data_IF_288966908253
#
_entry.id   IF_288966908253
#
_cell.length_a   1.000
_cell.length_b   1.000
_cell.length_c   1.000
_cell.angle_alpha   90.00
_cell.angle_beta   90.00
_cell.angle_gamma   90.00
#
_symmetry.space_group_name_H-M   'P 1'
#
loop_
_entity.id
_entity.type
_entity.pdbx_description
1 polymer ?
#
# COMPACT_ATOMS: atom_id res chain seq x y z
N UNK A 1 -32.53 -30.97 30.50
CA UNK A 1 -32.15 -30.10 31.74
C UNK A 1 -33.18 -29.19 31.93
N UNK A 2 -33.89 -28.87 31.39
CA UNK A 2 -34.98 -27.28 31.22
C UNK A 2 -36.17 -27.56 32.49
N UNK A 3 -36.67 -28.84 32.46
CA UNK A 3 -38.06 -28.50 33.91
C UNK A 3 -37.66 -28.68 35.28
N UNK A 4 -36.06 -28.77 35.29
CA UNK A 4 -35.72 -28.95 36.59
C UNK A 4 -35.44 -27.45 37.44
N UNK A 5 -35.38 -26.39 36.48
CA UNK A 5 -35.03 -25.09 36.82
C UNK A 5 -36.47 -24.17 37.21
N UNK A 6 -37.70 -24.44 36.47
CA UNK A 6 -39.14 -24.04 37.01
C UNK A 6 -39.36 -23.69 38.64
N UNK A 7 -39.42 -25.36 38.91
CA UNK A 7 -39.65 -25.86 40.43
C UNK A 7 -38.69 -25.34 41.21
N UNK A 8 -37.59 -25.32 40.75
CA UNK A 8 -36.51 -24.25 41.73
C UNK A 8 -36.75 -23.01 41.45
N UNK A 9 -37.30 -22.37 40.75
CA UNK A 9 -37.13 -20.61 40.46
C UNK A 9 -38.85 -20.43 41.64
N UNK A 10 -39.62 -21.34 41.37
CA UNK A 10 -40.64 -21.68 43.13
C UNK A 10 -40.31 -21.13 44.05
N UNK A 11 -39.39 -22.08 44.35
CA UNK A 11 -39.28 -22.54 45.76
C UNK A 11 -38.53 -21.24 46.09
N UNK A 12 -37.29 -20.57 45.51
CA UNK A 12 -36.29 -19.92 45.46
C UNK A 12 -37.17 -18.58 45.85
N UNK A 13 -38.14 -18.69 45.53
CA UNK A 13 -38.76 -17.25 45.58
C UNK A 13 -39.62 -17.04 46.85
N UNK A 14 -40.48 -18.06 47.35
CA UNK A 14 -40.85 -18.36 48.85
C UNK A 14 -40.17 -18.43 49.46
N UNK A 15 -38.76 -18.84 49.17
CA UNK A 15 -37.89 -18.97 50.21
C UNK A 15 -36.94 -17.20 50.30
N UNK A 16 -36.79 -16.35 49.40
CA UNK A 16 -36.65 -15.12 49.25
C UNK A 16 -37.38 -14.25 50.35
N UNK A 17 -38.59 -14.49 50.19
CA UNK A 17 -39.74 -13.38 50.88
C UNK A 17 -39.71 -13.54 52.27
N UNK A 18 -39.70 -15.19 53.25
CA UNK A 18 -39.32 -15.62 54.22
C UNK A 18 -38.23 -14.61 54.34
N UNK A 19 -37.30 -15.02 54.09
CA UNK A 19 -36.05 -14.54 54.29
C UNK A 19 -35.70 -13.03 54.81
N UNK A 20 -36.73 -12.07 53.93
CA UNK A 20 -36.95 -10.65 54.05
C UNK A 20 -37.39 -10.38 55.23
N UNK A 21 -38.73 -11.16 55.13
CA UNK A 21 -39.73 -10.87 56.58
C UNK A 21 -38.93 -11.13 57.81
N UNK A 22 -38.08 -12.18 58.08
CA UNK A 22 -37.04 -12.57 59.08
C UNK A 22 -36.10 -11.35 59.32
N UNK A 23 -35.44 -10.70 58.44
CA UNK A 23 -34.74 -9.53 58.27
C UNK A 23 -35.38 -8.56 58.85
N UNK A 24 -36.73 -8.35 58.55
CA UNK A 24 -37.31 -7.21 58.73
C UNK A 24 -37.55 -6.84 59.88
N UNK A 25 -38.00 -8.43 60.73
CA UNK A 25 -37.85 -8.30 62.44
C UNK A 25 -36.52 -8.01 63.16
N UNK A 26 -35.38 -8.65 62.76
CA UNK A 26 -34.24 -8.76 63.24
C UNK A 26 -33.61 -6.99 63.30
N UNK A 27 -34.03 -6.49 62.08
CA UNK A 27 -33.46 -4.60 61.73
C UNK A 27 -34.58 -3.57 62.56
N UNK A 28 -35.70 -3.96 63.33
CA UNK A 28 -36.83 -3.98 64.17
C UNK A 28 -36.33 -3.72 65.49
N UNK A 29 -36.59 -2.60 66.06
CA UNK A 29 -36.70 -2.44 67.50
C UNK A 29 -38.24 -3.05 68.45
N UNK A 30 -37.35 -3.32 69.34
CA UNK A 30 -38.42 -4.23 70.46
C UNK A 30 -39.00 -3.38 71.04
N UNK A 31 -38.98 -2.08 71.33
CA UNK A 31 -39.23 -1.02 71.93
C UNK A 31 -40.68 -0.18 70.86
N UNK A 32 -39.95 -0.33 70.37
CA UNK A 32 -41.14 0.79 69.56
C UNK A 32 -41.81 0.08 68.25
N UNK A 33 -41.15 -0.87 67.34
CA UNK A 33 -41.64 -1.85 66.37
C UNK A 33 -41.04 -1.18 64.95
N UNK A 34 -40.50 -0.25 65.19
CA UNK A 34 -40.18 0.27 63.89
C UNK A 34 -38.95 0.19 63.66
N UNK A 35 -38.08 0.30 62.46
CA UNK A 35 -36.71 0.30 62.48
C UNK A 35 -35.82 1.00 62.99
N UNK A 36 -34.67 0.39 63.38
CA UNK A 36 -33.92 0.83 64.21
C UNK A 36 -33.18 1.57 64.13
N UNK A 37 -33.37 2.82 64.29
CA UNK A 37 -32.87 4.23 64.79
C UNK A 37 -31.75 4.37 65.37
N UNK A 38 -30.45 4.63 64.93
CA UNK A 38 -29.35 4.88 65.74
C UNK A 38 -29.34 3.87 66.78
N UNK A 39 -29.10 2.31 66.10
CA UNK A 39 -28.76 1.38 66.83
C UNK A 39 -27.71 1.24 68.07
N UNK A 40 -27.82 0.95 69.17
CA UNK A 40 -27.26 0.59 70.20
C UNK A 40 -27.60 -0.58 71.06
N UNK A 41 -26.02 -1.29 71.08
CA UNK A 41 -26.32 -2.19 71.67
C UNK A 41 -25.77 -2.15 73.23
N UNK A 42 -26.74 -2.93 74.41
CA UNK A 42 -26.23 -3.05 75.84
C UNK A 42 -25.58 -4.65 76.39
N UNK A 43 -25.25 -4.79 76.95
CA UNK A 43 -24.32 -5.83 77.50
C UNK A 43 -24.81 -7.42 77.35
N UNK A 44 -26.07 -7.26 77.65
CA UNK A 44 -26.88 -8.48 77.26
C UNK A 44 -26.61 -8.89 75.51
N UNK A 45 -26.42 -7.75 74.64
CA UNK A 45 -26.75 -8.27 73.80
C UNK A 45 -27.50 -7.87 72.53
N UNK A 46 -28.24 -7.14 73.00
CA UNK A 46 -29.76 -6.79 72.59
C UNK A 46 -29.51 -5.64 72.43
N UNK A 47 -30.35 -5.24 70.97
CA UNK A 47 -29.88 -4.00 70.20
C UNK A 47 -31.31 -2.85 70.18
N UNK A 48 -31.38 -1.99 70.37
CA UNK A 48 -32.55 -0.73 69.99
C UNK A 48 -32.44 0.34 69.95
N UNK A 49 -33.44 1.14 69.42
CA UNK A 49 -32.95 2.79 69.12
C UNK A 49 -32.57 3.41 70.31
N UNK A 50 -31.18 3.95 69.92
CA UNK A 50 -30.78 4.98 71.22
C UNK A 50 -31.65 5.90 72.27
N UNK A 51 -32.68 6.76 71.58
CA UNK A 51 -33.89 7.24 72.24
C UNK A 51 -35.02 6.11 72.53
N UNK A 52 -34.78 4.92 72.50
CA UNK A 52 -35.76 3.84 72.67
C UNK A 52 -35.31 3.06 74.38
N UNK A 53 -33.48 2.83 74.27
CA UNK A 53 -33.18 2.30 75.51
C UNK A 53 -33.09 3.74 76.21
N UNK A 54 -32.53 4.97 76.32
CA UNK A 54 -32.17 6.01 76.96
C UNK A 54 -33.58 6.06 77.58
N UNK A 55 -34.66 6.17 76.97
CA UNK A 55 -36.03 6.78 77.62
C UNK A 55 -36.17 5.45 78.67
N UNK A 56 -36.13 4.20 78.51
CA UNK A 56 -36.57 3.16 78.81
C UNK A 56 -35.37 3.08 80.56
N UNK A 57 -34.53 3.84 80.54
CA UNK A 57 -33.58 3.74 81.58
C UNK A 57 -33.67 5.21 82.19
N UNK A 58 -34.47 5.93 81.70
CA UNK A 58 -34.20 7.67 82.49
C UNK A 58 -34.54 7.87 84.02
N UNK A 59 -35.51 7.14 84.68
CA UNK A 59 -35.89 7.31 85.52
C UNK A 59 -34.98 6.43 86.83
N UNK A 60 -33.90 5.45 85.81
CA UNK A 60 -33.31 4.48 86.94
C UNK A 60 -32.25 4.63 87.21
N UNK A 61 -31.50 4.49 88.46
CA UNK A 61 -29.95 5.43 89.13
C UNK A 61 -28.60 4.16 89.22
N UNK A 62 -28.86 2.91 89.55
CA UNK A 62 -28.57 1.95 89.86
C UNK A 62 -28.32 0.68 88.81
N UNK A 63 -29.69 0.32 88.47
CA UNK A 63 -29.76 -1.22 87.60
C UNK A 63 -30.47 -0.29 86.12
N UNK A 64 -29.75 -1.20 85.61
CA UNK A 64 -30.52 -0.99 83.70
C UNK A 64 -31.15 -2.41 83.42
N UNK A 65 -32.49 -2.70 83.20
CA UNK A 65 -32.82 -3.82 82.94
C UNK A 65 -32.77 -4.10 81.37
N UNK A 66 -32.62 -4.80 80.93
CA UNK A 66 -33.09 -5.13 79.54
C UNK A 66 -34.90 -5.40 79.21
N UNK A 67 -35.16 -4.57 78.15
CA UNK A 67 -36.27 -4.67 77.90
C UNK A 67 -36.95 -6.30 77.30
N UNK A 68 -35.93 -6.58 76.63
CA UNK A 68 -36.28 -7.95 76.28
C UNK A 68 -36.15 -9.14 77.24
N UNK A 69 -34.76 -9.35 77.58
CA UNK A 69 -34.27 -10.29 78.51
C UNK A 69 -34.13 -9.93 80.29
N UNK A 70 -34.78 -9.38 80.24
CA UNK A 70 -34.21 -8.45 82.21
C UNK A 70 -33.07 -8.88 82.80
N UNK A 71 -32.07 -8.86 82.19
CA UNK A 71 -30.83 -9.31 82.66
C UNK A 71 -30.21 -7.60 82.96
N UNK A 72 -30.15 -7.35 84.25
CA UNK A 72 -29.61 -6.18 84.66
C UNK A 72 -28.54 -5.77 84.44
N UNK A 73 -27.81 -4.44 84.45
CA UNK A 73 -26.66 -3.93 83.70
C UNK A 73 -26.49 -2.91 85.22
N UNK A 74 -25.02 -2.96 85.66
CA UNK A 74 -24.82 -1.95 86.41
C UNK A 74 -24.61 -0.54 85.99
N UNK A 75 -24.06 -0.25 84.57
CA UNK A 75 -23.81 0.80 83.83
C UNK A 75 -24.69 0.99 82.89
N UNK A 76 -24.74 2.14 82.29
CA UNK A 76 -25.25 2.59 81.23
C UNK A 76 -24.35 2.75 80.10
N UNK A 77 -23.93 1.47 79.86
CA UNK A 77 -22.94 1.10 78.84
C UNK A 77 -23.85 0.92 77.01
N UNK A 78 -24.26 1.93 76.91
CA UNK A 78 -24.72 2.06 75.26
C UNK A 78 -23.78 2.15 74.44
N UNK A 79 -23.49 1.08 73.36
CA UNK A 79 -22.64 1.14 72.78
C UNK A 79 -23.26 1.21 71.16
N UNK A 80 -22.50 2.19 70.54
CA UNK A 80 -23.45 2.26 69.30
C UNK A 80 -23.26 1.12 67.80
N UNK A 81 -23.90 0.65 67.50
CA UNK A 81 -23.84 -0.42 66.60
C UNK A 81 -24.17 -0.33 65.33
N UNK A 82 -22.79 0.38 64.49
CA UNK A 82 -22.68 1.24 63.39
C UNK A 82 -23.18 0.03 62.28
N UNK A 83 -22.61 -1.15 62.43
CA UNK A 83 -23.28 -2.32 61.53
C UNK A 83 -24.14 -2.57 61.39
N UNK A 84 -24.91 -2.14 62.58
CA UNK A 84 -26.30 -2.81 62.12
C UNK A 84 -27.26 -1.75 61.91
N UNK A 85 -26.75 -0.40 62.04
CA UNK A 85 -26.97 0.71 61.58
C UNK A 85 -26.77 0.62 59.88
N UNK A 86 -26.10 -0.02 59.51
CA UNK A 86 -25.97 -0.07 58.25
C UNK A 86 -27.04 -0.87 57.49
N UNK A 87 -26.93 -2.30 58.38
CA UNK A 87 -27.71 -3.47 57.66
C UNK A 87 -29.08 -3.21 57.52
N UNK A 88 -29.95 -1.93 58.65
CA UNK A 88 -31.32 -1.61 58.37
C UNK A 88 -31.16 -0.89 57.54
N UNK A 89 -30.25 0.13 57.32
CA UNK A 89 -30.70 0.57 56.05
C UNK A 89 -30.54 -0.34 54.34
N UNK A 90 -30.03 -1.13 54.51
CA UNK A 90 -30.23 -2.32 53.29
C UNK A 90 -31.49 -2.84 53.60
N UNK A 91 -31.77 -3.80 54.68
CA UNK A 91 -33.23 -3.86 55.21
C UNK A 91 -34.61 -2.78 54.24
N UNK A 92 -34.05 -2.11 54.60
CA UNK A 92 -35.47 -0.43 54.19
C UNK A 92 -35.05 -0.52 52.79
N UNK A 93 -33.97 -0.90 52.05
CA UNK A 93 -33.95 -0.75 50.32
C UNK A 93 -34.37 -2.02 49.66
N UNK A 94 -34.21 -3.17 50.45
CA UNK A 94 -34.46 -4.14 49.61
C UNK A 94 -36.20 -4.25 50.07
N UNK A 95 -36.94 -3.65 50.99
CA UNK A 95 -38.16 -3.37 51.09
C UNK A 95 -38.72 -2.72 49.94
N UNK A 96 -38.50 -1.60 49.96
CA UNK A 96 -38.61 -0.64 48.98
C UNK A 96 -38.72 -1.17 47.66
N UNK A 97 -37.30 -1.85 46.91
CA UNK A 97 -37.36 -2.48 45.68
C UNK A 97 -38.13 -3.64 45.31
N UNK A 98 -38.75 -4.61 46.60
CA UNK A 98 -39.61 -5.22 46.57
C UNK A 98 -41.27 -4.50 46.71
N UNK A 99 -41.53 -3.89 47.52
CA UNK A 99 -42.68 -2.70 47.01
C UNK A 99 -42.90 -2.40 45.81
N UNK A 100 -41.93 -1.89 45.08
CA UNK A 100 -41.29 -0.95 43.62
C UNK A 100 -41.69 -2.34 42.43
N UNK A 101 -41.05 -3.63 42.60
CA UNK A 101 -41.47 -4.60 41.78
C UNK A 101 -43.14 -4.98 42.31
N UNK A 102 -43.50 -5.56 43.32
CA UNK A 102 -45.28 -5.71 43.20
C UNK A 102 -45.89 -4.41 42.32
N UNK A 103 -45.99 -3.44 42.90
CA UNK A 103 -46.91 -2.29 42.40
C UNK A 103 -46.34 -1.95 41.03
N UNK A 104 -45.37 -2.51 40.16
CA UNK A 104 -44.97 -2.72 38.64
C UNK A 104 -45.49 -3.66 38.24
N UNK A 105 -46.09 -4.94 39.03
CA UNK A 105 -46.94 -6.17 38.65
C UNK A 105 -48.42 -5.72 38.50
N UNK A 106 -49.47 -4.42 39.60
CA UNK A 106 -50.11 -4.61 39.50
C UNK A 106 -50.83 -3.67 37.83
N UNK A 107 -51.99 -3.59 38.01
CA UNK A 107 -52.97 -2.92 36.99
C UNK A 107 -52.72 -1.29 37.98
N UNK A 108 -52.82 -0.11 37.26
CA UNK A 108 -52.58 1.11 38.07
C UNK A 108 -54.12 1.17 38.23
N UNK A 109 -55.48 0.83 37.18
CA UNK A 109 -56.61 1.14 37.48
C UNK A 109 -57.71 0.33 38.60
N UNK A 110 -57.16 -0.92 38.19
CA UNK A 110 -57.73 -1.85 39.02
C UNK A 110 -57.23 -2.75 40.24
N UNK A 111 -55.39 -2.22 40.30
CA UNK A 111 -54.88 -2.91 41.40
C UNK A 111 -55.04 -4.20 41.21
N UNK A 112 -55.09 -5.07 40.35
CA UNK A 112 -55.19 -6.64 40.28
C UNK A 112 -53.61 -6.81 39.19
N UNK A 113 -53.54 -8.23 39.58
CA UNK A 113 -52.25 -8.71 39.04
C UNK A 113 -52.40 -8.58 37.59
N UNK A 114 -51.40 -8.08 36.88
CA UNK A 114 -51.06 -8.15 35.69
C UNK A 114 -50.76 -10.15 35.15
N UNK A 115 -51.61 -10.67 34.86
CA UNK A 115 -51.29 -11.86 34.71
C UNK A 115 -51.65 -12.48 33.30
N UNK A 116 -52.21 -11.46 32.55
CA UNK A 116 -52.40 -12.14 30.89
C UNK A 116 -51.49 -10.84 30.05
N UNK A 117 -51.62 -11.03 29.15
CA UNK A 117 -50.60 -9.99 27.76
C UNK A 117 -52.03 -9.42 26.78
N UNK A 118 -51.70 -8.81 26.10
CA UNK A 118 -52.71 -8.42 24.64
C UNK A 118 -51.25 -7.90 23.71
N UNK A 119 -51.86 -8.70 22.63
CA UNK A 119 -50.44 -9.35 21.45
C UNK A 119 -51.00 -7.78 21.02
N UNK A 120 -52.17 -7.32 20.70
CA UNK A 120 -52.58 -5.92 20.01
C UNK A 120 -51.42 -4.62 20.40
N UNK A 121 -52.03 -4.44 21.21
CA UNK A 121 -51.02 -3.73 22.26
C UNK A 121 -49.74 -3.43 22.76
N UNK A 122 -49.32 -4.63 23.07
CA UNK A 122 -48.02 -5.35 23.67
C UNK A 122 -47.96 -5.10 24.96
N UNK A 123 -49.10 -5.36 25.72
CA UNK A 123 -48.97 -4.97 27.14
C UNK A 123 -49.33 -5.77 28.25
N UNK A 124 -48.92 -6.24 29.15
CA UNK A 124 -49.44 -6.37 29.98
C UNK A 124 -50.94 -6.26 30.73
N UNK A 125 -51.95 -6.62 30.71
CA UNK A 125 -53.30 -6.11 31.32
C UNK A 125 -53.68 -7.52 32.39
N UNK A 126 -54.58 -7.04 33.52
CA UNK A 126 -55.32 -7.59 34.15
C UNK A 126 -56.45 -8.26 33.86
N UNK A 127 -57.70 -9.10 34.34
CA UNK A 127 -58.38 -10.02 33.56
C UNK A 127 -59.35 -8.81 33.94
N UNK A 128 -59.19 -7.78 34.50
CA UNK A 128 -60.70 -6.65 34.44
C UNK A 128 -60.47 -5.64 32.98
N UNK A 129 -59.45 -5.34 32.62
CA UNK A 129 -58.80 -4.57 31.51
C UNK A 129 -58.89 -5.45 30.76
N UNK A 130 -58.87 -7.37 30.03
CA UNK A 130 -59.24 -8.33 29.31
C UNK A 130 -60.67 -8.05 28.93
N UNK A 131 -61.60 -8.10 30.02
CA UNK A 131 -63.44 -8.24 29.85
C UNK A 131 -63.61 -6.66 29.53
N UNK A 132 -63.21 -5.63 30.46
CA UNK A 132 -63.67 -4.12 29.85
C UNK A 132 -63.53 -3.80 28.35
N UNK A 133 -64.27 -3.01 28.00
CA UNK A 133 -64.26 -2.27 26.59
C UNK A 133 -63.41 -2.05 25.64
N UNK A 134 -61.92 -2.15 26.22
CA UNK A 134 -60.65 -1.56 25.81
C UNK A 134 -59.77 -2.43 25.24
N UNK A 135 -60.54 -3.93 26.12
CA UNK A 135 -59.28 -5.04 25.32
C UNK A 135 -60.64 -6.38 25.26
N UNK A 136 -61.97 -6.00 24.90
CA UNK A 136 -62.69 -6.93 24.85
C UNK A 136 -62.84 -7.69 23.51
N UNK A 137 -62.36 -7.08 22.44
CA UNK A 137 -61.98 -7.29 20.79
C UNK A 137 -60.28 -7.75 20.59
N UNK A 138 -59.81 -7.70 21.57
CA UNK A 138 -57.59 -8.10 21.31
C UNK A 138 -57.83 -9.52 21.64
N UNK A 139 -56.71 -10.15 21.13
CA UNK A 139 -56.02 -11.17 21.61
C UNK A 139 -55.32 -11.14 22.44
N UNK A 140 -56.14 -11.69 23.78
CA UNK A 140 -55.41 -12.02 24.85
C UNK A 140 -55.35 -13.25 25.70
N UNK A 141 -54.09 -13.33 25.81
CA UNK A 141 -53.62 -14.93 26.81
C UNK A 141 -52.82 -14.38 27.81
N UNK A 142 -52.85 -16.07 28.64
CA UNK A 142 -52.38 -15.40 29.98
C UNK A 142 -50.12 -15.22 29.71
N UNK A 143 -50.00 -14.49 30.56
CA UNK A 143 -49.03 -13.60 30.25
C UNK A 143 -47.45 -14.60 30.27
N UNK A 144 -48.04 -16.11 30.89
CA UNK A 144 -46.94 -17.17 30.91
C UNK A 144 -46.83 -17.78 29.58
N UNK A 145 -47.76 -18.00 28.85
CA UNK A 145 -48.02 -18.43 27.43
C UNK A 145 -47.01 -17.25 26.37
N UNK A 146 -47.55 -16.03 26.68
CA UNK A 146 -46.83 -15.07 25.71
C UNK A 146 -45.60 -14.51 26.10
N UNK A 147 -45.12 -15.20 27.34
CA UNK A 147 -43.53 -14.32 27.74
C UNK A 147 -42.67 -15.72 27.50
N UNK A 148 -43.09 -17.44 27.33
CA UNK A 148 -42.41 -18.32 26.77
C UNK A 148 -42.45 -18.66 25.29
N UNK A 149 -43.42 -18.01 24.02
CA UNK A 149 -43.90 -17.55 23.14
C UNK A 149 -42.44 -16.26 22.78
N UNK A 150 -42.51 -15.33 23.13
CA UNK A 150 -41.38 -14.45 22.84
C UNK A 150 -40.23 -14.56 23.80
N UNK A 151 -39.84 -15.60 24.47
CA UNK A 151 -38.90 -16.22 25.11
C UNK A 151 -38.18 -16.62 24.05
N UNK A 152 -39.34 -17.85 23.14
CA UNK A 152 -38.49 -18.47 21.95
C UNK A 152 -38.35 -17.50 20.61
N UNK A 153 -38.99 -16.73 20.34
CA UNK A 153 -38.81 -15.59 19.32
C UNK A 153 -37.13 -15.23 19.43
N UNK A 154 -37.11 -14.95 20.75
CA UNK A 154 -35.96 -14.33 21.15
C UNK A 154 -34.46 -14.86 20.99
N UNK A 155 -34.74 -16.39 21.55
CA UNK A 155 -33.57 -17.05 21.62
C UNK A 155 -32.97 -17.58 19.66
N UNK A 156 -34.40 -17.40 19.33
CA UNK A 156 -33.91 -17.44 17.46
C UNK A 156 -33.51 -16.70 17.29
N UNK A 157 -33.40 -15.12 17.81
CA UNK A 157 -32.76 -13.91 17.28
C UNK A 157 -31.62 -14.28 17.59
N UNK A 158 -31.00 -14.64 18.38
CA UNK A 158 -29.35 -14.84 19.37
C UNK A 158 -28.42 -15.15 17.97
N UNK A 159 -29.29 -16.60 17.59
CA UNK A 159 -28.22 -17.00 16.86
C UNK A 159 -27.53 -16.15 15.40
N UNK A 160 -28.73 -16.13 14.45
CA UNK A 160 -27.96 -14.97 13.79
C UNK A 160 -27.20 -13.38 14.38
N UNK A 161 -27.39 -13.14 15.58
CA UNK A 161 -27.07 -12.08 16.04
C UNK A 161 -25.26 -12.37 16.27
N UNK A 162 -25.12 -13.51 16.74
CA UNK A 162 -23.96 -14.56 17.06
C UNK A 162 -23.14 -14.26 15.98
N UNK A 163 -23.72 -15.10 15.06
CA UNK A 163 -22.76 -15.02 13.47
C UNK A 163 -22.51 -13.71 13.04
N UNK A 164 -23.63 -12.69 13.17
CA UNK A 164 -23.37 -11.27 12.92
C UNK A 164 -21.95 -10.39 13.49
N UNK A 165 -22.21 -10.78 14.98
CA UNK A 165 -20.54 -10.32 15.63
C UNK A 165 -19.23 -11.16 15.27
N UNK A 166 -19.41 -12.86 14.87
CA UNK A 166 -18.37 -13.08 14.49
C UNK A 166 -17.73 -12.70 12.94
N UNK A 167 -18.55 -12.32 12.33
CA UNK A 167 -18.71 -12.08 10.74
C UNK A 167 -17.52 -10.37 11.13
N UNK A 168 -18.17 -9.76 12.16
CA UNK A 168 -17.91 -8.10 11.64
C UNK A 168 -16.35 -8.25 12.91
N UNK A 169 -16.24 -9.13 13.34
CA UNK A 169 -14.82 -9.67 14.21
C UNK A 169 -13.63 -10.13 13.03
N UNK A 170 -14.21 -11.29 12.07
CA UNK A 170 -13.10 -11.34 11.15
C UNK A 170 -12.89 -10.47 10.58
N UNK A 171 -13.71 -9.71 10.12
CA UNK A 171 -13.64 -8.39 8.80
C UNK A 171 -12.67 -7.11 9.86
N UNK A 172 -13.09 -7.05 10.94
CA UNK A 172 -12.21 -5.83 11.83
C UNK A 172 -10.58 -6.66 11.37
N UNK A 173 -10.33 -7.55 12.23
CA UNK A 173 -9.06 -8.33 12.34
C UNK A 173 -8.37 -8.26 10.94
N UNK A 174 -9.33 -8.39 9.68
CA UNK A 174 -8.60 -8.49 8.87
C UNK A 174 -8.39 -6.68 8.30
N UNK A 175 -9.00 -5.65 8.60
CA UNK A 175 -9.64 -4.35 7.99
C UNK A 175 -7.74 -3.89 8.91
N UNK A 176 -7.48 -4.05 10.31
CA UNK A 176 -6.64 -3.46 10.85
C UNK A 176 -5.29 -4.19 10.46
N UNK A 177 -4.85 -5.18 9.69
CA UNK A 177 -4.02 -5.74 8.93
C UNK A 177 -3.60 -4.58 7.89
N UNK A 178 -4.49 -4.80 7.47
CA UNK A 178 -4.09 -3.81 5.60
C UNK A 178 -3.08 -2.53 5.82
N UNK A 179 -3.48 -1.53 6.89
CA UNK A 179 -2.53 -0.81 7.12
C UNK A 179 -1.04 -1.06 6.59
N UNK A 180 -0.66 -2.21 7.91
CA UNK A 180 0.99 -2.99 7.22
C UNK A 180 0.90 -3.57 6.43
N UNK A 181 0.39 -4.12 5.39
CA UNK A 181 -0.07 -4.76 4.14
C UNK A 181 0.40 -3.53 3.09
N UNK A 182 -0.53 -2.40 3.13
CA UNK A 182 0.38 -1.05 2.50
C UNK A 182 1.34 -0.05 2.84
N UNK A 183 1.82 -0.16 3.46
CA UNK A 183 2.63 0.29 4.64
C UNK A 183 4.12 -0.25 3.73
N UNK A 184 3.81 -1.92 4.09
CA UNK A 184 5.15 -2.97 2.86
C UNK A 184 5.21 -2.46 1.60
N UNK A 185 3.68 -2.56 0.84
CA UNK A 185 3.68 -1.63 -0.74
C UNK A 185 4.28 -1.02 -1.22
N UNK A 186 3.75 -0.22 -0.35
CA UNK A 186 4.82 1.00 -0.51
C UNK A 186 6.04 1.55 -0.33
N UNK A 187 6.16 0.65 0.61
CA UNK A 187 8.03 0.83 0.98
C UNK A 187 8.59 0.02 -0.43
N UNK A 188 7.95 -0.97 -0.87
CA UNK A 188 8.61 -2.27 -1.71
C UNK A 188 8.66 -1.09 -2.80
N UNK A 189 7.50 -0.73 -3.31
CA UNK A 189 7.67 0.47 -4.76
C UNK A 189 8.38 1.68 -4.60
N UNK A 190 8.84 2.49 -3.34
CA UNK A 190 10.00 3.18 -3.31
C UNK A 190 10.72 2.82 -3.52
N UNK A 191 11.20 1.44 -2.84
CA UNK A 191 12.57 1.08 -3.44
C UNK A 191 12.93 0.85 -4.60
N UNK A 192 12.12 0.24 -5.26
CA UNK A 192 11.89 -0.29 -6.45
C UNK A 192 12.17 1.46 -7.29
N UNK A 193 11.48 2.37 -7.37
CA UNK A 193 11.52 3.68 -7.83
C UNK A 193 12.80 4.24 -7.50
N UNK A 194 13.93 3.90 -6.51
CA UNK A 194 14.80 4.59 -6.04
C UNK A 194 16.20 3.50 -6.65
N UNK A 195 15.75 2.22 -6.93
CA UNK A 195 16.64 1.27 -7.78
C UNK A 195 16.88 1.38 -9.07
N UNK A 196 15.30 1.94 -9.96
CA UNK A 196 15.61 2.05 -11.36
C UNK A 196 16.04 3.56 -11.64
N UNK A 197 16.23 4.39 -10.65
CA UNK A 197 17.10 5.78 -10.70
C UNK A 197 18.18 5.71 -10.58
N UNK A 198 18.56 4.88 -9.64
CA UNK A 198 20.12 4.32 -9.72
C UNK A 198 20.82 4.22 -10.44
N UNK A 199 19.99 3.17 -11.69
CA UNK A 199 20.59 1.72 -12.68
C UNK A 199 20.45 2.94 -13.70
N UNK A 200 19.54 4.53 -13.86
CA UNK A 200 19.40 5.74 -14.62
C UNK A 200 20.85 5.99 -14.34
N UNK A 201 21.18 6.18 -13.27
CA UNK A 201 22.34 7.59 -12.66
C UNK A 201 23.75 6.58 -13.55
N UNK A 202 23.80 5.21 -12.65
CA UNK A 202 25.36 4.38 -13.40
C UNK A 202 25.21 4.46 -15.13
N UNK A 203 24.05 4.23 -15.60
CA UNK A 203 24.33 4.20 -16.98
C UNK A 203 24.73 5.58 -18.17
N UNK A 204 24.45 6.50 -17.02
CA UNK A 204 24.43 7.90 -17.54
C UNK A 204 25.76 8.20 -17.57
N UNK A 205 26.37 8.17 -16.06
CA UNK A 205 28.07 8.19 -15.67
C UNK A 205 28.56 7.33 -16.61
N UNK A 206 27.98 5.90 -17.02
CA UNK A 206 29.13 4.88 -17.76
C UNK A 206 29.30 5.83 -19.62
N UNK A 207 28.04 6.21 -19.94
CA UNK A 207 28.30 6.77 -21.58
C UNK A 207 28.81 8.41 -20.94
N UNK A 208 28.50 8.81 -19.84
CA UNK A 208 29.76 9.94 -19.58
C UNK A 208 31.19 10.04 -19.83
N UNK A 209 31.37 8.84 -19.23
CA UNK A 209 33.02 8.32 -18.90
C UNK A 209 33.99 7.94 -20.29
N UNK A 210 32.72 6.73 -21.09
CA UNK A 210 33.12 6.72 -21.87
C UNK A 210 33.07 7.61 -23.08
N UNK A 211 32.78 8.23 -23.69
CA UNK A 211 32.46 10.10 -23.91
C UNK A 211 33.83 10.56 -23.69
N UNK A 212 34.28 10.96 -22.48
CA UNK A 212 35.27 10.99 -21.88
C UNK A 212 36.30 10.48 -22.71
N UNK A 213 36.58 9.41 -21.78
CA UNK A 213 37.75 8.46 -22.72
C UNK A 213 37.81 8.65 -24.35
N UNK A 214 36.96 8.81 -25.16
CA UNK A 214 37.27 8.64 -26.53
C UNK A 214 37.60 9.89 -26.64
N UNK A 215 37.21 10.81 -26.27
CA UNK A 215 37.64 12.22 -26.63
C UNK A 215 39.75 12.44 -26.22
N UNK A 216 39.82 11.81 -24.60
CA UNK A 216 40.98 11.50 -24.33
C UNK A 216 41.82 10.83 -25.59
N UNK A 217 41.52 9.69 -26.02
CA UNK A 217 42.15 8.87 -26.99
C UNK A 217 42.76 9.41 -28.56
N UNK A 218 41.57 9.92 -28.64
CA UNK A 218 41.43 11.40 -29.85
C UNK A 218 42.10 11.89 -29.41
N UNK A 219 42.73 13.13 -28.34
CA UNK A 219 43.27 13.99 -28.30
C UNK A 219 44.96 13.65 -27.89
N UNK A 220 44.97 12.19 -27.47
CA UNK A 220 46.37 11.46 -27.64
C UNK A 220 47.04 11.04 -28.87
N UNK A 221 45.76 10.82 -29.64
CA UNK A 221 46.54 10.39 -31.64
C UNK A 221 46.63 11.65 -31.97
N UNK A 222 45.77 13.14 -31.71
CA UNK A 222 46.15 13.76 -32.89
C UNK A 222 47.89 14.39 -32.25
N UNK A 223 47.83 14.33 -30.75
CA UNK A 223 49.69 14.51 -30.23
C UNK A 223 50.42 13.80 -30.62
N UNK A 224 50.28 12.81 -30.52
CA UNK A 224 50.95 11.40 -30.97
C UNK A 224 51.55 12.19 -32.74
N UNK A 225 50.78 12.46 -33.78
CA UNK A 225 50.21 12.74 -34.88
C UNK A 225 51.35 13.90 -34.72
N UNK A 226 51.13 14.97 -34.52
CA UNK A 226 51.87 16.36 -34.23
C UNK A 226 53.10 16.39 -33.85
N UNK A 227 53.45 15.16 -32.78
CA UNK A 227 55.16 14.91 -32.54
C UNK A 227 55.90 14.08 -33.45
N UNK A 228 55.13 13.49 -34.17
CA UNK A 228 55.76 12.59 -35.27
C UNK A 228 56.23 13.81 -36.51
N UNK A 229 55.42 14.43 -36.63
CA UNK A 229 55.34 15.48 -37.75
C UNK A 229 56.56 16.39 -37.47
N UNK A 230 56.18 16.63 -36.03
CA UNK A 230 57.37 17.88 -35.42
C UNK A 230 58.78 17.36 -35.61
N UNK A 231 59.18 16.12 -35.10
CA UNK A 231 60.39 16.01 -34.90
C UNK A 231 61.02 15.35 -36.76
N UNK A 232 59.84 14.63 -37.63
CA UNK A 232 60.34 14.80 -39.02
C UNK A 232 60.66 16.11 -39.45
N UNK A 233 59.62 17.42 -39.64
CA UNK A 233 60.22 18.72 -39.92
C UNK A 233 61.50 18.90 -39.44
N UNK A 234 61.87 18.78 -37.88
CA UNK A 234 63.02 18.78 -37.43
C UNK A 234 64.32 18.20 -38.07
N UNK A 235 64.17 16.78 -38.63
CA UNK A 235 64.91 15.92 -39.61
C UNK A 235 65.36 16.94 -40.37
N UNK A 236 64.08 16.99 -41.57
CA UNK A 236 63.90 18.05 -42.82
C UNK A 236 64.85 19.14 -42.65
N UNK A 237 65.03 19.64 -41.88
CA UNK A 237 65.37 20.95 -41.05
C UNK A 237 67.19 21.18 -41.02
N UNK A 238 67.68 19.93 -40.27
CA UNK A 238 68.97 19.71 -40.11
C UNK A 238 69.37 19.14 -41.99
N UNK A 239 68.52 18.40 -42.35
CA UNK A 239 69.09 18.15 -43.86
C UNK A 239 69.31 19.23 -45.01
N UNK A 240 68.51 20.13 -44.61
CA UNK A 240 68.71 21.36 -45.59
C UNK A 240 69.79 22.52 -44.98
N UNK A 241 69.72 22.20 -43.06
CA UNK A 241 70.88 23.42 -42.91
C UNK A 241 71.98 22.92 -43.15
N UNK A 242 72.32 21.43 -43.10
CA UNK A 242 73.66 20.73 -43.59
C UNK A 242 73.80 21.02 -45.23
N UNK A 243 73.10 20.93 -46.15
CA UNK A 243 72.95 20.81 -47.30
C UNK A 243 73.66 22.88 -48.13
N UNK A 244 72.65 23.62 -47.23
CA UNK A 244 72.80 25.00 -47.23
C UNK A 244 74.65 25.70 -46.78
N UNK A 245 75.01 24.73 -45.70
CA UNK A 245 76.69 24.91 -45.12
C UNK A 245 77.58 24.14 -46.09
N UNK A 246 77.01 23.18 -46.99
CA UNK A 246 78.06 22.29 -47.76
C UNK A 246 78.05 23.34 -49.24
N UNK A 247 76.97 23.78 -49.56
CA UNK A 247 77.26 24.99 -50.65
C UNK A 247 77.87 25.99 -50.57
N UNK A 248 77.45 27.10 -49.17
CA UNK A 248 78.58 28.53 -48.90
C UNK A 248 79.77 27.27 -48.75
N UNK A 249 80.06 26.16 -47.89
CA UNK A 249 81.55 25.90 -48.01
C UNK A 249 81.98 25.96 -49.08
N UNK A 250 81.40 25.31 -50.24
CA UNK A 250 82.45 24.97 -51.85
C UNK A 250 81.98 26.27 -52.28
N UNK A 251 81.21 27.44 -51.91
CA UNK A 251 81.34 28.84 -52.84
C UNK A 251 82.70 29.59 -52.42
N UNK A 252 83.20 29.32 -51.38
CA UNK A 252 84.45 29.92 -50.68
C UNK A 252 85.34 29.14 -51.03
N UNK A 253 85.73 28.33 -51.84
CA UNK A 253 86.49 27.10 -52.14
C UNK A 253 87.23 27.69 -53.26
N UNK A 254 88.64 27.52 -53.78
CA UNK A 254 89.00 27.57 -55.09
C UNK A 254 88.82 27.23 -56.38
N UNK A 255 88.90 27.55 -57.93
CA UNK A 255 87.74 27.20 -58.57
C UNK A 255 88.28 26.25 -59.60
N UNK A 256 89.37 25.32 -59.00
CA UNK A 256 89.06 23.48 -59.00
C UNK A 256 88.62 22.97 -57.90
N UNK A 257 88.89 23.26 -56.94
CA UNK A 257 87.67 22.38 -55.35
C UNK A 257 86.61 22.70 -55.45
N UNK A 258 86.17 23.20 -55.92
CA UNK A 258 84.56 24.20 -55.79
C UNK A 258 84.25 23.56 -56.93
N UNK A 259 84.72 23.08 -58.10
CA UNK A 259 83.93 22.13 -59.28
C UNK A 259 83.89 20.61 -59.02
N UNK A 260 84.65 20.02 -58.38
CA UNK A 260 84.77 18.76 -57.75
C UNK A 260 83.33 18.62 -57.28
N UNK A 261 82.84 17.55 -57.74
CA UNK A 261 80.99 16.61 -57.26
C UNK A 261 80.12 17.85 -57.08
N UNK A 262 80.36 18.79 -57.72
CA UNK A 262 79.54 20.07 -57.91
C UNK A 262 77.84 19.48 -58.62
N UNK A 263 78.02 19.17 -59.71
CA UNK A 263 76.96 18.42 -60.03
C UNK A 263 76.32 17.21 -59.28
N UNK A 264 76.72 17.02 -58.48
CA UNK A 264 76.31 16.13 -57.05
C UNK A 264 75.30 17.24 -56.08
N UNK A 265 76.02 17.49 -55.61
CA UNK A 265 75.30 18.95 -55.12
C UNK A 265 74.13 19.49 -55.57
N UNK A 266 74.85 19.77 -56.99
CA UNK A 266 72.98 20.94 -57.71
C UNK A 266 72.00 19.69 -57.73
N UNK A 267 72.37 18.45 -58.08
CA UNK A 267 70.94 17.30 -58.06
C UNK A 267 70.04 17.71 -56.75
N UNK A 268 70.88 17.73 -55.61
CA UNK A 268 70.25 17.92 -54.09
C UNK A 268 69.91 18.92 -54.12
N UNK A 269 69.88 20.05 -54.38
CA UNK A 269 69.81 21.36 -54.40
C UNK A 269 68.19 21.05 -55.46
N UNK A 270 68.47 20.90 -56.25
CA UNK A 270 67.16 20.95 -57.71
C UNK A 270 66.01 19.76 -56.90
N UNK A 271 66.36 19.15 -55.85
CA UNK A 271 65.25 18.02 -55.20
C UNK A 271 64.63 18.52 -54.20
N UNK A 272 65.27 19.66 -53.35
CA UNK A 272 64.79 20.28 -52.33
C UNK A 272 63.13 21.33 -52.89
N UNK A 273 63.33 21.64 -54.23
CA UNK A 273 62.68 22.60 -54.87
C UNK A 273 61.43 22.06 -54.78
N UNK A 274 61.48 20.68 -55.22
CA UNK A 274 59.96 19.68 -55.16
C UNK A 274 59.98 19.03 -53.75
N UNK A 275 60.42 19.16 -53.03
CA UNK A 275 59.95 18.75 -51.27
C UNK A 275 58.62 19.44 -50.83
N UNK A 276 57.80 18.58 -50.44
CA UNK A 276 56.49 18.77 -50.01
C UNK A 276 56.50 19.30 -48.23
N UNK A 277 56.30 19.97 -47.72
CA UNK A 277 55.63 20.22 -46.08
C UNK A 277 53.89 20.01 -45.91
N UNK A 278 54.34 19.06 -44.76
CA UNK A 278 53.15 18.29 -45.00
C UNK A 278 52.19 18.81 -43.21
N UNK A 279 51.24 19.35 -42.76
CA UNK A 279 50.97 20.00 -41.88
C UNK A 279 49.95 19.01 -41.42
N UNK A 280 50.24 18.80 -39.77
CA UNK A 280 48.89 17.92 -39.08
C UNK A 280 47.40 18.67 -38.90
N UNK A 281 46.34 18.08 -39.06
CA UNK A 281 45.32 18.87 -39.29
C UNK A 281 45.17 18.46 -37.44
N UNK A 282 44.36 19.81 -36.65
CA UNK A 282 43.82 19.42 -35.27
C UNK A 282 41.93 19.49 -34.86
N UNK A 283 41.96 18.96 -36.33
CA UNK A 283 40.03 18.98 -36.15
C UNK A 283 39.24 17.88 -35.48
N UNK A 284 38.77 18.06 -34.49
CA UNK A 284 37.72 17.00 -33.73
C UNK A 284 36.88 16.36 -33.91
N UNK A 285 36.54 15.14 -34.01
CA UNK A 285 35.42 14.47 -34.73
C UNK A 285 34.20 15.41 -33.78
N UNK A 286 33.15 15.47 -34.52
CA UNK A 286 31.78 16.89 -34.32
C UNK A 286 30.80 15.83 -33.34
N UNK A 287 30.84 14.43 -33.37
CA UNK A 287 30.07 13.17 -33.72
C UNK A 287 29.51 13.72 -31.88
N UNK A 288 29.98 14.01 -30.98
CA UNK A 288 29.35 14.39 -29.58
C UNK A 288 28.32 15.54 -29.14
N UNK A 289 28.67 16.53 -30.22
CA UNK A 289 27.90 17.24 -29.74
C UNK A 289 26.30 18.08 -29.49
N UNK A 290 25.29 17.19 -30.27
CA UNK A 290 24.35 17.22 -30.43
C UNK A 290 23.55 16.05 -30.22
N UNK A 291 23.73 15.64 -28.84
CA UNK A 291 22.54 14.69 -28.41
C UNK A 291 21.30 15.67 -27.95
N UNK A 292 20.22 16.02 -28.55
CA UNK A 292 19.12 16.53 -27.25
C UNK A 292 18.84 16.11 -26.16
N UNK A 293 18.66 17.09 -25.15
CA UNK A 293 18.30 16.07 -23.69
C UNK A 293 17.57 15.11 -23.78
N UNK A 294 16.57 14.98 -25.01
CA UNK A 294 15.47 14.14 -25.73
C UNK A 294 16.13 12.68 -25.51
N UNK A 295 17.22 12.71 -26.35
CA UNK A 295 17.46 11.43 -26.67
C UNK A 295 18.43 10.19 -25.80
N UNK A 296 18.59 10.69 -24.19
CA UNK A 296 19.08 9.82 -23.54
C UNK A 296 17.59 9.24 -22.52
N UNK A 297 16.98 10.36 -22.67
CA UNK A 297 15.58 9.76 -22.20
C UNK A 297 14.79 8.87 -23.22
N UNK A 298 14.66 9.04 -24.54
CA UNK A 298 13.90 8.02 -25.27
C UNK A 298 14.98 6.95 -25.67
N UNK A 299 16.05 6.90 -25.78
CA UNK A 299 17.18 5.84 -25.57
C UNK A 299 16.83 4.71 -24.41
N UNK A 300 16.36 5.04 -23.08
CA UNK A 300 16.41 4.52 -22.83
C UNK A 300 14.78 3.64 -22.65
N UNK A 301 13.88 4.66 -22.97
CA UNK A 301 12.35 4.26 -23.09
C UNK A 301 12.44 2.83 -24.17
N UNK A 302 13.38 2.95 -25.75
CA UNK A 302 13.16 2.66 -26.70
C UNK A 302 13.99 1.43 -26.88
N UNK A 303 15.41 1.52 -25.96
CA UNK A 303 16.06 0.18 -25.99
C UNK A 303 15.42 -0.77 -25.08
N UNK A 304 14.28 -0.53 -24.23
CA UNK A 304 13.55 -1.80 -23.70
C UNK A 304 12.70 -2.17 -24.72
N UNK A 305 12.86 -1.80 -25.83
CA UNK A 305 11.54 -2.36 -27.06
C UNK A 305 12.13 -2.36 -28.09
N UNK A 306 13.70 -2.68 -28.46
CA UNK A 306 14.26 -3.19 -29.57
C UNK A 306 13.59 -4.41 -29.75
N UNK A 307 13.33 -4.68 -30.92
CA UNK A 307 12.97 -6.08 -31.58
C UNK A 307 13.73 -6.07 -32.83
N UNK A 308 14.48 -7.36 -32.95
CA UNK A 308 15.27 -7.58 -33.88
C UNK A 308 14.41 -8.04 -34.91
N UNK A 309 14.80 -6.90 -35.77
CA UNK A 309 13.86 -6.74 -37.31
C UNK A 309 15.09 -7.65 -38.69
N UNK A 310 14.53 -8.57 -38.40
CA UNK A 310 15.51 -9.45 -39.77
C UNK A 310 14.73 -9.18 -41.34
N UNK A 311 15.67 -8.88 -42.47
CA UNK A 311 14.72 -8.08 -44.04
C UNK A 311 14.31 -9.90 -44.47
N UNK A 312 13.09 -10.22 -45.23
CA UNK A 312 12.75 -11.63 -45.61
C UNK A 312 12.82 -11.11 -47.09
N UNK A 313 14.00 -12.40 -47.17
CA UNK A 313 14.49 -12.33 -48.91
C UNK A 313 13.42 -12.81 -50.24
N UNK A 314 11.91 -13.40 -49.40
CA UNK A 314 11.13 -13.82 -50.31
C UNK A 314 10.03 -12.93 -50.90
N UNK A 315 10.02 -11.36 -50.21
CA UNK A 315 9.36 -10.40 -50.31
C UNK A 315 10.58 -9.38 -50.83
N UNK A 316 11.30 -9.79 -50.76
CA UNK A 316 12.34 -8.60 -51.20
C UNK A 316 12.61 -8.33 -53.13
N UNK A 317 12.19 -7.23 -53.46
CA UNK A 317 12.38 -6.60 -54.86
C UNK A 317 13.68 -7.36 -55.49
N UNK A 318 13.65 -7.73 -56.86
CA UNK A 318 14.70 -8.31 -57.64
C UNK A 318 16.10 -7.68 -57.45
N UNK A 319 15.99 -5.97 -57.76
CA UNK A 319 17.01 -5.13 -57.74
C UNK A 319 17.41 -5.16 -55.91
N UNK A 320 17.21 -5.36 -55.34
CA UNK A 320 17.52 -5.53 -53.72
C UNK A 320 18.36 -6.51 -53.50
N UNK A 321 19.49 -6.31 -52.92
CA UNK A 321 20.61 -7.43 -52.52
C UNK A 321 20.90 -7.03 -51.10
N UNK A 322 20.77 -8.14 -50.26
CA UNK A 322 20.41 -8.31 -48.82
C UNK A 322 21.84 -9.00 -48.24
N UNK A 323 22.43 -8.20 -47.15
CA UNK A 323 23.69 -8.54 -46.15
C UNK A 323 23.41 -10.33 -45.90
N UNK A 324 24.35 -10.93 -45.60
CA UNK A 324 23.87 -12.70 -45.30
C UNK A 324 23.02 -12.43 -43.59
N UNK A 325 23.38 -11.38 -42.93
CA UNK A 325 22.75 -11.35 -41.55
C UNK A 325 21.22 -10.90 -41.91
N UNK A 326 20.71 -10.54 -43.08
CA UNK A 326 19.29 -9.69 -43.19
C UNK A 326 19.52 -8.51 -42.61
N UNK A 327 20.43 -7.85 -42.26
CA UNK A 327 19.61 -6.65 -41.69
C UNK A 327 20.50 -5.27 -42.60
N UNK A 328 21.35 -5.54 -43.58
CA UNK A 328 21.58 -4.44 -44.65
C UNK A 328 20.80 -4.86 -45.77
N UNK A 329 19.94 -3.77 -46.25
CA UNK A 329 19.74 -3.16 -47.71
C UNK A 329 20.60 -2.65 -48.86
N UNK A 330 20.54 -3.09 -49.82
CA UNK A 330 21.33 -2.41 -51.45
C UNK A 330 20.73 -2.19 -52.54
N UNK A 331 20.83 -1.14 -52.88
CA UNK A 331 19.58 -1.21 -53.79
C UNK A 331 20.72 -1.26 -55.50
N UNK A 332 20.49 -2.26 -56.33
CA UNK A 332 21.60 -2.05 -57.31
C UNK A 332 20.63 -1.88 -58.75
N UNK A 333 21.08 -1.16 -59.70
CA UNK A 333 21.00 -0.29 -61.04
C UNK A 333 20.30 -1.88 -61.64
N UNK A 334 21.72 -2.71 -61.88
CA UNK A 334 21.43 -3.71 -62.63
C UNK A 334 20.82 -5.22 -62.17
N UNK A 335 19.84 -5.97 -62.47
CA UNK A 335 19.55 -7.21 -61.79
C UNK A 335 20.17 -8.30 -62.16
N UNK A 336 20.56 -8.72 -60.72
CA UNK A 336 22.16 -9.68 -60.47
C UNK A 336 21.45 -10.85 -60.38
N UNK A 337 20.38 -11.37 -60.31
CA UNK A 337 19.79 -13.04 -60.92
C UNK A 337 18.64 -13.37 -60.94
N UNK A 338 18.49 -14.30 -61.96
CA UNK A 338 17.28 -14.81 -62.22
C UNK A 338 16.47 -15.62 -60.96
N UNK A 339 16.21 -14.75 -59.74
CA UNK A 339 15.59 -14.94 -58.42
C UNK A 339 14.42 -15.27 -59.75
N UNK A 340 13.25 -16.91 -58.80
CA UNK A 340 11.99 -16.92 -59.41
C UNK A 340 11.14 -15.68 -59.05
N UNK A 341 10.06 -15.55 -59.77
CA UNK A 341 8.90 -14.80 -59.26
C UNK A 341 8.26 -16.00 -58.42
N UNK A 342 7.37 -15.44 -57.04
CA UNK A 342 7.33 -15.41 -56.34
C UNK A 342 6.22 -14.55 -55.70
N UNK A 343 5.11 -15.34 -55.77
CA UNK A 343 3.63 -14.42 -55.51
C UNK A 343 3.63 -13.68 -54.02
N UNK A 344 5.11 -13.51 -53.38
CA UNK A 344 5.03 -12.94 -52.33
C UNK A 344 6.05 -11.89 -52.58
N UNK A 345 6.87 -11.51 -53.57
CA UNK A 345 7.69 -10.83 -54.04
C UNK A 345 7.42 -9.43 -54.48
N UNK A 346 7.89 -8.42 -54.16
CA UNK A 346 7.51 -7.43 -55.02
C UNK A 346 8.23 -7.11 -55.79
N UNK A 347 7.53 -6.90 -57.23
CA UNK A 347 7.94 -6.71 -58.87
C UNK A 347 8.23 -5.23 -59.08
N UNK A 348 7.33 -4.82 -58.52
CA UNK A 348 6.57 -3.37 -59.08
C UNK A 348 7.66 -1.81 -57.93
N UNK A 349 7.60 -2.39 -56.93
CA UNK A 349 8.49 -1.38 -56.44
C UNK A 349 9.54 -1.87 -55.70
N UNK A 350 10.47 -1.03 -55.38
CA UNK A 350 11.63 -1.96 -54.77
C UNK A 350 11.27 -1.84 -53.21
N UNK A 351 10.70 -2.89 -52.86
CA UNK A 351 10.39 -2.68 -51.32
C UNK A 351 10.95 -4.17 -51.19
N UNK A 352 11.32 -4.29 -49.63
CA UNK A 352 11.50 -5.61 -49.02
C UNK A 352 10.58 -5.69 -47.01
N UNK A 353 9.83 -6.19 -46.61
CA UNK A 353 9.56 -6.73 -45.31
C UNK A 353 10.53 -6.90 -44.48
N UNK A 354 10.08 -7.58 -43.46
CA UNK A 354 10.64 -7.89 -42.20
C UNK A 354 9.86 -9.24 -42.19
N UNK A 355 10.89 -10.28 -42.05
CA UNK A 355 10.41 -12.11 -41.69
C UNK A 355 9.26 -11.87 -40.90
N UNK A 356 9.19 -11.13 -39.68
CA UNK A 356 8.25 -11.49 -38.68
C UNK A 356 7.15 -9.93 -38.37
N UNK A 357 5.79 -10.01 -38.55
CA UNK A 357 5.04 -8.96 -37.91
C UNK A 357 5.11 -9.26 -37.27
N UNK A 358 4.53 -7.49 -36.45
CA UNK A 358 3.69 -7.79 -34.65
C UNK A 358 2.58 -7.58 -35.13
N UNK A 359 1.82 -8.35 -34.07
CA UNK A 359 0.59 -8.87 -33.66
C UNK A 359 -0.01 -7.78 -32.35
N UNK A 360 0.66 -7.53 -31.68
CA UNK A 360 0.56 -6.62 -30.53
C UNK A 360 1.96 -5.92 -30.03
N UNK A 361 1.44 -5.23 -28.97
CA UNK A 361 2.28 -4.45 -28.37
C UNK A 361 3.54 -3.48 -28.88
N UNK A 362 4.12 -2.28 -28.30
CA UNK A 362 5.23 -1.33 -28.42
C UNK A 362 6.43 -1.90 -29.40
N UNK A 363 7.06 -1.66 -30.39
CA UNK A 363 8.12 -2.26 -31.20
C UNK A 363 9.11 -1.22 -31.83
N UNK A 364 10.50 -1.18 -31.54
CA UNK A 364 11.71 -0.36 -31.78
C UNK A 364 12.47 -0.92 -32.80
N UNK A 365 12.70 -0.54 -33.68
CA UNK A 365 13.77 -1.04 -34.30
C UNK A 365 14.78 0.69 -35.51
N UNK A 366 16.17 0.53 -35.06
CA UNK A 366 16.82 1.39 -35.89
C UNK A 366 17.10 1.18 -36.98
N UNK A 367 17.30 2.05 -37.84
CA UNK A 367 17.95 1.83 -39.23
C UNK A 367 19.18 3.09 -39.55
N UNK A 368 20.66 2.67 -39.84
CA UNK A 368 21.69 3.24 -40.11
C UNK A 368 21.50 3.77 -41.79
N UNK A 369 21.28 4.82 -42.00
CA UNK A 369 20.89 5.36 -43.34
C UNK A 369 22.28 5.94 -43.70
N UNK A 370 23.06 5.90 -44.73
CA UNK A 370 24.37 6.73 -45.59
C UNK A 370 24.04 6.60 -46.78
N UNK A 371 23.51 8.24 -47.34
CA UNK A 371 23.56 9.22 -48.47
C UNK A 371 21.68 9.63 -48.55
N UNK A 372 21.72 10.65 -50.12
CA UNK A 372 20.28 11.26 -49.46
C UNK A 372 19.59 10.81 -51.02
N UNK A 373 18.16 10.93 -50.75
CA UNK A 373 17.19 10.59 -51.25
C UNK A 373 15.95 9.17 -51.31
N UNK A 374 15.23 9.69 -51.22
CA UNK A 374 14.00 8.75 -51.32
C UNK A 374 13.77 7.00 -50.84
N UNK A 375 13.73 7.32 -49.22
CA UNK A 375 13.28 6.42 -48.28
C UNK A 375 12.54 6.50 -47.66
N UNK A 376 11.24 5.50 -47.98
CA UNK A 376 10.16 6.11 -47.26
C UNK A 376 9.83 4.16 -46.17
N UNK A 377 10.18 4.38 -45.13
CA UNK A 377 9.87 3.42 -43.65
C UNK A 377 7.87 3.30 -43.91
N UNK A 378 7.43 2.01 -43.70
CA UNK A 378 5.90 1.90 -43.67
C UNK A 378 5.52 0.76 -42.60
N UNK A 379 4.64 0.44 -41.55
CA UNK A 379 4.01 -0.41 -40.94
C UNK A 379 3.41 -0.59 -42.07
N UNK A 380 3.20 -1.75 -42.55
CA UNK A 380 1.68 -2.51 -43.72
C UNK A 380 0.85 -3.29 -42.33
N UNK A 381 -0.24 -3.89 -42.69
CA UNK A 381 -1.08 -4.95 -42.25
C UNK A 381 -0.57 -6.15 -42.78
N UNK A 382 -0.91 -7.16 -41.87
CA UNK A 382 -0.07 -8.43 -42.47
C UNK A 382 -1.49 -9.09 -42.95
N UNK A 383 -1.35 -8.85 -44.80
CA UNK A 383 -2.41 -9.91 -45.53
C UNK A 383 -1.87 -9.45 -46.69
N UNK A 384 -2.65 -10.42 -48.08
CA UNK A 384 -1.96 -10.61 -49.39
C UNK A 384 -2.95 -9.36 -50.21
N UNK A 385 -1.44 -8.26 -50.38
CA UNK A 385 -2.24 -6.72 -51.24
C UNK A 385 -1.17 -6.40 -51.66
N UNK A 386 -1.17 -7.11 -53.26
CA UNK A 386 -0.52 -6.08 -54.23
C UNK A 386 -1.75 -4.89 -54.40
N UNK A 387 -0.77 -3.93 -53.80
CA UNK A 387 -1.45 -3.13 -54.23
C UNK A 387 -0.71 -2.44 -54.86
N UNK A 388 -1.43 -2.81 -56.54
CA UNK A 388 -1.65 -1.53 -57.61
C UNK A 388 -2.09 -0.11 -56.94
N UNK A 389 -1.68 0.92 -58.19
CA UNK A 389 -1.69 2.35 -57.55
C UNK A 389 -2.55 2.94 -57.11
N UNK A 390 -2.28 2.85 -55.36
CA UNK A 390 -3.42 4.08 -54.43
C UNK A 390 -2.48 4.16 -53.67
N UNK A 391 -2.77 6.09 -53.68
CA UNK A 391 -1.96 6.38 -52.28
C UNK A 391 -2.82 5.53 -50.62
N UNK A 392 -1.23 5.31 -50.26
CA UNK A 392 -1.36 4.98 -48.72
C UNK A 392 -1.49 6.20 -47.95
N UNK A 393 -2.86 6.23 -47.20
CA UNK A 393 -3.54 7.01 -46.67
C UNK A 393 -3.31 6.44 -45.25
N UNK A 394 -2.72 7.31 -44.13
CA UNK A 394 -3.00 6.52 -43.03
C UNK A 394 -4.38 6.86 -41.63
N UNK A 395 -4.60 6.10 -41.66
CA UNK A 395 -5.97 6.56 -40.23
C UNK A 395 -5.56 6.64 -39.53
#
# INVERSE_FOLDING_TARGET
>A
MAETSLLDAGASAASTAAALENLQVEASCSVCLEYLKEPVIIECGHNFCKACITRWWEDLERDFPCPVCRKTSRYRSLRPNRQLGSMVEIAKQLQAVKRKIRDESLCPQHHEALSLFCYEDQEAVCLICAISHTHRAHTVVPLDDATQEYKEKLQKCLEPLEQKLQEITRCKSSEEKKPGELKRLVECRRQQILKEFEELHRRLDEEQQMLLSRLEEEEQDILQRLRENAAHLGDKRRDLAHLAAEVEGKCLQSGFEMLKDVKSTLEKCEKVKTMEVTSVSIELEKNFSNFPRQYFALRKILKQLIADVTLDPETAHPNLVLSEDRKSVKFVETRLRDLPDTPRRFTFYPCVLATEGFTSGRHYWEVEASGLVGRMLHHLPSGPQQIGSDRVVPE
#
